data_IF_995134884094
#
_entry.id   IF_995134884094
#
_cell.length_a   1.000
_cell.length_b   1.000
_cell.length_c   1.000
_cell.angle_alpha   90.00
_cell.angle_beta   90.00
_cell.angle_gamma   90.00
#
_symmetry.space_group_name_H-M   'P 1'
#
loop_
_entity.id
_entity.type
_entity.pdbx_description
1 polymer ?
#
# COMPACT_ATOMS: atom_id res chain seq x y z
N UNK A 1 -12.27 -21.63 -22.42
CA UNK A 1 -10.39 -21.70 -22.44
C UNK A 1 -10.10 -20.22 -21.85
N UNK A 2 -8.98 -20.37 -21.47
CA UNK A 2 -8.50 -18.94 -20.51
C UNK A 2 -7.38 -18.62 -21.95
N UNK A 3 -7.99 -17.91 -23.06
CA UNK A 3 -6.62 -17.69 -24.31
C UNK A 3 -5.34 -16.44 -22.47
N UNK A 4 -4.30 -17.21 -22.78
CA UNK A 4 -3.23 -16.97 -21.95
C UNK A 4 -3.03 -15.42 -22.54
N UNK A 5 -2.85 -14.53 -22.61
CA UNK A 5 -2.37 -13.58 -23.99
C UNK A 5 -0.93 -13.74 -23.53
N UNK A 6 -0.37 -13.49 -24.71
CA UNK A 6 1.13 -13.71 -24.51
C UNK A 6 2.02 -12.63 -24.12
N UNK A 7 2.84 -12.39 -23.50
CA UNK A 7 3.29 -11.18 -23.07
C UNK A 7 4.20 -10.69 -24.29
N UNK A 8 3.99 -9.29 -24.37
CA UNK A 8 4.40 -7.97 -24.99
C UNK A 8 6.10 -8.50 -25.04
N UNK A 9 6.76 -7.72 -26.16
CA UNK A 9 8.11 -7.93 -26.46
C UNK A 9 8.46 -6.88 -25.50
N UNK A 10 8.11 -6.25 -24.76
CA UNK A 10 8.74 -5.01 -23.83
C UNK A 10 8.69 -5.76 -22.64
N UNK A 11 7.79 -6.43 -22.43
CA UNK A 11 7.21 -7.71 -20.90
C UNK A 11 8.99 -8.72 -21.01
N UNK A 12 8.66 -9.30 -22.14
CA UNK A 12 9.44 -10.54 -22.20
C UNK A 12 10.88 -9.86 -21.85
N UNK A 13 11.35 -8.58 -22.33
CA UNK A 13 12.73 -7.67 -22.59
C UNK A 13 12.67 -7.98 -20.73
N UNK A 14 12.07 -6.84 -20.07
CA UNK A 14 12.27 -7.02 -18.46
C UNK A 14 12.14 -8.18 -18.07
N UNK A 15 11.56 -9.00 -18.33
CA UNK A 15 11.74 -10.68 -17.36
C UNK A 15 13.39 -11.20 -17.82
N UNK A 16 13.96 -11.08 -19.18
CA UNK A 16 15.13 -11.15 -19.14
C UNK A 16 16.38 -10.39 -18.62
N UNK A 17 15.59 -9.65 -18.42
CA UNK A 17 16.59 -8.31 -17.67
C UNK A 17 16.53 -8.16 -16.30
N UNK A 18 15.22 -8.56 -15.55
CA UNK A 18 15.20 -9.17 -14.08
C UNK A 18 15.92 -10.24 -13.79
N UNK A 19 16.38 -11.32 -14.71
CA UNK A 19 17.12 -12.29 -14.64
C UNK A 19 18.98 -11.84 -14.37
N UNK A 20 18.87 -10.95 -15.52
CA UNK A 20 20.25 -10.88 -15.68
C UNK A 20 20.67 -9.72 -14.32
N UNK A 21 19.82 -9.06 -13.61
CA UNK A 21 19.79 -7.73 -12.29
C UNK A 21 20.04 -8.84 -11.34
N UNK A 22 19.40 -10.18 -11.00
CA UNK A 22 19.55 -11.08 -9.90
C UNK A 22 20.85 -11.66 -9.93
N UNK A 23 21.14 -12.31 -11.26
CA UNK A 23 22.65 -12.61 -11.53
C UNK A 23 24.24 -11.84 -10.70
N UNK A 24 23.46 -10.62 -11.26
CA UNK A 24 24.55 -9.64 -10.98
C UNK A 24 24.52 -8.85 -9.55
N UNK A 25 23.34 -9.59 -8.65
CA UNK A 25 23.37 -8.89 -7.55
C UNK A 25 24.23 -10.11 -6.63
N UNK A 26 23.55 -11.31 -7.35
CA UNK A 26 24.20 -12.53 -6.52
C UNK A 26 25.99 -12.38 -6.50
N UNK A 27 26.03 -12.21 -7.75
CA UNK A 27 27.57 -12.37 -8.37
C UNK A 27 28.03 -11.29 -6.70
N UNK A 28 27.59 -10.33 -6.80
CA UNK A 28 28.23 -8.68 -5.80
C UNK A 28 28.15 -9.61 -4.17
N UNK A 29 27.04 -10.34 -4.08
CA UNK A 29 26.75 -10.73 -3.15
C UNK A 29 28.39 -11.89 -2.36
N UNK A 30 28.70 -12.59 -3.16
CA UNK A 30 29.34 -13.52 -3.72
C UNK A 30 31.20 -12.95 -3.52
N UNK A 31 31.03 -11.41 -3.90
CA UNK A 31 32.33 -10.89 -4.29
C UNK A 31 31.97 -10.26 -2.52
N UNK A 32 31.38 -10.11 -2.08
CA UNK A 32 31.18 -9.53 -0.56
C UNK A 32 31.91 -11.09 0.80
N UNK A 33 31.24 -11.84 1.22
CA UNK A 33 30.52 -13.08 1.56
C UNK A 33 31.88 -13.07 2.48
N UNK A 34 33.19 -13.48 1.36
CA UNK A 34 34.37 -13.50 1.76
C UNK A 34 35.63 -12.95 1.84
N UNK A 35 35.25 -11.44 1.87
CA UNK A 35 36.54 -10.61 2.06
C UNK A 35 36.49 -9.32 3.42
N UNK A 36 37.28 -9.08 4.19
CA UNK A 36 37.16 -7.97 4.93
C UNK A 36 37.70 -6.77 4.21
N UNK A 37 37.86 -6.71 3.13
CA UNK A 37 38.94 -5.83 2.22
C UNK A 37 37.75 -4.44 2.33
N UNK A 38 37.43 -3.38 3.16
CA UNK A 38 36.12 -2.61 2.91
C UNK A 38 36.32 -1.77 1.29
N UNK A 39 37.34 -1.64 0.47
CA UNK A 39 37.18 -1.73 -1.38
C UNK A 39 36.88 -2.23 -1.70
N UNK A 40 36.58 -4.01 -1.56
CA UNK A 40 36.08 -4.42 -1.83
C UNK A 40 34.48 -4.39 -1.72
N UNK A 41 33.84 -4.37 -0.23
CA UNK A 41 33.02 -4.16 0.05
C UNK A 41 32.10 -2.94 -0.67
N UNK A 42 32.61 -1.94 -0.60
CA UNK A 42 32.38 -1.09 -1.22
C UNK A 42 32.27 -0.91 -2.78
N UNK A 43 32.96 -2.10 -3.31
CA UNK A 43 32.39 -1.84 -5.22
C UNK A 43 31.20 -3.28 -5.19
N UNK A 44 31.25 -3.79 -4.22
CA UNK A 44 29.91 -4.86 -4.36
C UNK A 44 28.96 -3.65 -3.76
N UNK A 45 28.70 -3.36 -2.97
CA UNK A 45 27.46 -2.08 -2.82
C UNK A 45 27.18 -1.46 -3.84
N UNK A 46 28.24 -1.04 -4.63
CA UNK A 46 28.14 0.53 -6.02
C UNK A 46 27.81 -0.81 -6.99
N UNK A 47 27.54 -1.71 -7.45
CA UNK A 47 27.29 -3.01 -8.10
C UNK A 47 25.80 -3.03 -7.72
N UNK A 48 25.13 -3.05 -6.55
CA UNK A 48 24.11 -3.58 -6.42
C UNK A 48 23.02 -2.08 -6.19
N UNK A 49 23.84 -0.70 -6.63
CA UNK A 49 23.09 0.27 -6.23
C UNK A 49 23.07 0.45 -7.97
N UNK A 50 23.71 0.27 -8.91
CA UNK A 50 23.56 0.07 -9.90
C UNK A 50 22.66 -0.74 -10.50
N UNK A 51 22.53 -1.64 -10.22
CA UNK A 51 21.50 -2.68 -10.49
C UNK A 51 20.05 -1.75 -10.40
N UNK A 52 19.82 -1.70 -9.32
CA UNK A 52 18.65 -1.16 -8.70
C UNK A 52 18.27 0.16 -9.96
N UNK A 53 19.37 1.44 -10.05
CA UNK A 53 19.15 1.95 -10.98
C UNK A 53 18.75 1.44 -12.49
N UNK A 54 19.23 1.24 -13.13
CA UNK A 54 18.87 -0.14 -14.14
C UNK A 54 17.47 -0.90 -13.98
N UNK A 55 17.24 -0.90 -13.01
CA UNK A 55 15.77 -1.83 -13.04
C UNK A 55 14.69 -1.01 -12.60
N UNK A 56 15.15 0.81 -12.21
CA UNK A 56 14.11 2.09 -12.09
C UNK A 56 14.22 2.43 -13.66
N UNK A 57 15.10 2.26 -14.31
CA UNK A 57 14.71 3.21 -15.79
C UNK A 57 13.58 1.67 -16.46
N UNK A 58 14.26 0.22 -16.43
CA UNK A 58 13.51 -0.37 -17.04
C UNK A 58 11.95 -0.76 -16.49
N UNK A 59 11.76 -0.29 -15.50
CA UNK A 59 10.05 0.49 -15.13
C UNK A 59 9.28 1.04 -15.81
N UNK A 60 10.49 3.12 -16.16
CA UNK A 60 10.21 3.13 -16.94
C UNK A 60 9.63 2.99 -18.44
N UNK A 61 10.32 2.39 -18.77
CA UNK A 61 9.86 1.62 -19.96
C UNK A 61 9.06 0.58 -20.07
N UNK A 62 8.59 0.16 -19.35
CA UNK A 62 7.47 -0.89 -19.08
C UNK A 62 6.60 -0.40 -18.82
N UNK A 63 6.42 0.97 -17.97
CA UNK A 63 5.13 1.75 -18.24
C UNK A 63 4.29 2.80 -19.25
N UNK A 64 5.27 2.39 -20.77
CA UNK A 64 5.01 2.65 -22.06
C UNK A 64 4.59 1.45 -22.45
N UNK A 65 4.21 0.41 -22.10
CA UNK A 65 3.73 -1.16 -22.78
C UNK A 65 2.40 -0.82 -22.38
N UNK A 66 1.39 -0.66 -23.35
CA UNK A 66 -0.39 -0.92 -23.48
C UNK A 66 -0.59 -1.71 -22.18
N UNK A 67 -1.44 -1.03 -21.02
CA UNK A 67 -2.24 -2.26 -20.00
C UNK A 67 -2.62 -3.20 -20.54
N UNK A 68 -2.01 -4.27 -19.77
CA UNK A 68 -2.78 -5.55 -20.13
C UNK A 68 -3.61 -5.68 -19.41
N UNK A 69 -5.09 -6.22 -20.18
CA UNK A 69 -6.19 -6.12 -19.65
C UNK A 69 -5.91 -6.84 -18.06
N UNK A 70 -6.62 -6.36 -17.00
CA UNK A 70 -6.78 -7.13 -15.58
C UNK A 70 -7.70 -8.13 -15.72
N UNK A 71 -6.91 -8.96 -15.01
CA UNK A 71 -7.90 -9.90 -15.18
C UNK A 71 -9.09 -9.61 -14.17
N UNK A 72 -10.01 -9.66 -14.97
CA UNK A 72 -11.54 -9.42 -14.70
C UNK A 72 -12.37 -9.76 -13.51
N UNK A 73 -12.00 -10.88 -12.79
CA UNK A 73 -12.48 -11.55 -11.79
C UNK A 73 -11.52 -11.62 -10.94
N UNK A 74 -11.59 -10.90 -9.69
CA UNK A 74 -11.19 -11.92 -8.47
C UNK A 74 -11.96 -13.00 -8.46
N UNK A 75 -11.68 -14.36 -7.88
CA UNK A 75 -11.98 -15.48 -7.73
C UNK A 75 -13.12 -15.26 -6.96
N UNK A 76 -14.70 -15.91 -7.15
CA UNK A 76 -15.68 -15.57 -6.30
C UNK A 76 -15.65 -15.89 -4.42
N UNK A 77 -14.55 -16.33 -4.48
CA UNK A 77 -14.63 -16.95 -3.16
C UNK A 77 -13.94 -15.52 -2.26
N UNK A 78 -13.06 -14.65 -2.76
CA UNK A 78 -12.99 -13.27 -2.17
C UNK A 78 -13.86 -12.29 -2.04
N UNK A 79 -14.87 -12.04 -3.06
CA UNK A 79 -16.30 -11.98 -3.36
C UNK A 79 -16.80 -11.76 -1.92
N UNK A 80 -17.24 -13.53 -1.83
CA UNK A 80 -17.97 -14.17 -0.72
C UNK A 80 -17.27 -13.82 0.67
N UNK A 81 -16.03 -14.12 0.66
CA UNK A 81 -15.28 -13.20 1.92
C UNK A 81 -15.49 -12.11 2.35
N UNK A 82 -15.08 -10.87 1.44
CA UNK A 82 -15.54 -9.93 1.59
C UNK A 82 -16.98 -9.54 1.93
N UNK A 83 -18.01 -9.86 1.22
CA UNK A 83 -19.72 -9.95 1.87
C UNK A 83 -19.56 -10.33 3.44
N UNK A 84 -19.11 -11.71 3.91
CA UNK A 84 -19.13 -12.30 4.55
C UNK A 84 -18.36 -11.09 6.09
N UNK A 85 -17.66 -10.45 5.36
CA UNK A 85 -16.73 -9.87 6.58
C UNK A 85 -17.75 -8.61 6.82
N UNK A 86 -18.22 -7.83 5.37
CA UNK A 86 -19.74 -6.61 5.75
C UNK A 86 -20.60 -7.35 6.43
N UNK A 87 -20.98 -8.39 6.54
CA UNK A 87 -22.13 -8.76 7.20
C UNK A 87 -21.69 -8.99 8.65
N UNK A 88 -20.57 -9.31 8.99
CA UNK A 88 -20.05 -9.71 10.34
C UNK A 88 -20.11 -7.93 10.50
N UNK A 89 -19.80 -7.07 10.37
CA UNK A 89 -18.94 -5.92 10.62
C UNK A 89 -20.24 -4.96 10.77
N UNK A 90 -21.70 -4.90 10.02
CA UNK A 90 -22.89 -4.45 9.73
C UNK A 90 -23.52 -3.82 11.31
N UNK A 91 -23.19 -4.87 12.10
CA UNK A 91 -23.88 -4.87 13.81
C UNK A 91 -23.13 -3.83 14.40
N UNK A 92 -21.26 -3.87 14.23
CA UNK A 92 -21.18 -3.24 15.01
C UNK A 92 -21.35 -1.68 14.38
N UNK A 93 -21.41 -0.98 13.68
CA UNK A 93 -21.56 0.13 12.57
C UNK A 93 -22.68 0.36 12.83
N UNK A 94 -23.82 -0.23 13.15
CA UNK A 94 -25.01 0.19 13.12
C UNK A 94 -24.91 0.41 15.17
N UNK A 95 -24.34 -0.40 16.02
CA UNK A 95 -24.80 0.05 17.38
C UNK A 95 -23.68 1.20 17.39
N UNK A 96 -22.97 1.75 17.11
CA UNK A 96 -22.17 2.60 16.78
C UNK A 96 -22.79 3.86 16.91
N UNK A 97 -23.35 3.72 15.07
CA UNK A 97 -24.27 5.13 15.02
C UNK A 97 -25.56 5.26 15.90
N UNK A 98 -26.11 3.96 16.40
CA UNK A 98 -27.04 4.19 17.82
C UNK A 98 -26.36 5.10 18.77
N UNK A 99 -25.40 4.91 18.90
CA UNK A 99 -24.56 5.22 19.79
C UNK A 99 -24.62 6.65 20.36
N UNK A 100 -24.13 7.13 19.22
CA UNK A 100 -24.17 8.38 18.46
C UNK A 100 -25.09 9.69 17.96
N UNK A 101 -26.13 8.75 17.77
CA UNK A 101 -27.16 9.12 17.84
C UNK A 101 -28.05 9.89 19.28
N UNK A 102 -27.52 8.36 19.93
CA UNK A 102 -27.54 9.19 21.63
C UNK A 102 -27.23 9.84 22.44
N UNK A 103 -25.73 10.40 22.05
CA UNK A 103 -25.08 11.42 22.55
C UNK A 103 -25.83 12.44 22.14
N UNK A 104 -26.13 12.31 21.09
CA UNK A 104 -26.52 14.22 20.15
C UNK A 104 -28.19 14.07 20.85
N UNK A 105 -28.24 13.32 20.89
CA UNK A 105 -29.86 13.44 21.29
C UNK A 105 -29.88 13.97 23.30
N UNK A 106 -29.10 14.17 23.51
CA UNK A 106 -28.98 14.71 25.30
C UNK A 106 -29.11 16.04 25.27
N UNK A 107 -29.75 16.51 26.14
CA UNK A 107 -30.14 17.86 26.13
C UNK A 107 -28.72 18.25 27.22
N UNK A 108 -28.15 19.43 27.01
CA UNK A 108 -27.20 19.80 27.65
C UNK A 108 -27.25 19.69 29.05
N UNK A 109 -26.62 19.33 29.87
CA UNK A 109 -26.79 19.25 31.56
C UNK A 109 -27.02 20.81 31.93
N UNK A 110 -28.25 20.96 32.45
CA UNK A 110 -28.46 22.27 33.32
C UNK A 110 -27.64 22.85 34.10
N UNK A 111 -26.62 22.45 34.21
CA UNK A 111 -25.35 23.38 35.69
C UNK A 111 -24.39 24.03 34.26
N UNK A 112 -24.57 23.48 32.82
CA UNK A 112 -23.67 24.12 31.59
C UNK A 112 -24.16 25.01 31.28
N UNK A 113 -25.66 25.28 31.13
CA UNK A 113 -26.51 25.99 30.71
C UNK A 113 -26.60 27.28 31.24
N UNK A 114 -26.38 27.05 32.93
CA UNK A 114 -26.71 27.95 33.93
C UNK A 114 -25.34 29.12 33.72
N UNK A 115 -24.06 27.90 33.84
CA UNK A 115 -22.73 28.28 33.87
C UNK A 115 -22.51 29.46 32.41
N UNK A 116 -22.92 28.79 31.13
CA UNK A 116 -22.76 29.60 30.09
C UNK A 116 -23.70 31.06 30.23
N UNK A 117 -24.81 31.12 31.20
CA UNK A 117 -25.65 32.42 31.25
C UNK A 117 -25.03 33.26 32.30
N UNK A 118 -24.24 32.83 33.41
CA UNK A 118 -23.16 33.33 34.12
C UNK A 118 -22.18 34.20 33.54
N UNK A 119 -21.68 33.49 32.87
CA UNK A 119 -20.18 33.75 31.80
C UNK A 119 -20.71 34.77 31.10
N UNK A 120 -21.85 35.02 30.20
CA UNK A 120 -22.64 35.82 29.06
C UNK A 120 -22.80 37.11 30.18
N UNK A 121 -23.65 37.14 31.53
CA UNK A 121 -23.79 38.11 32.24
C UNK A 121 -22.96 39.24 32.36
N UNK A 122 -21.10 38.78 32.80
CA UNK A 122 -19.93 39.07 33.24
C UNK A 122 -19.22 39.39 31.92
N UNK A 123 -19.99 39.09 31.02
CA UNK A 123 -19.00 39.93 29.64
C UNK A 123 -19.84 41.24 29.00
N UNK A 124 -21.16 41.19 29.82
CA UNK A 124 -21.78 42.30 29.16
C UNK A 124 -21.58 43.72 30.20
N UNK A 125 -20.35 43.68 31.09
CA UNK A 125 -20.16 45.02 32.24
C UNK A 125 -18.73 45.42 31.40
#
# INVERSE_FOLDING_TARGET
MSTAQNPTAARRWCDALQRKLMDALDAAWALAEGTDDPAVIAKARDQSRLAGHIAGMARKVLALDPPQPKPANLPGFIHEAFDRLDAATAPILAAAARKEAAETGKPPAAQAVAMQNALRKLKRR
#
